data_IF_052708811590
#
_entry.id   IF_052708811590
#
_cell.length_a   1.000
_cell.length_b   1.000
_cell.length_c   1.000
_cell.angle_alpha   90.00
_cell.angle_beta   90.00
_cell.angle_gamma   90.00
#
_symmetry.space_group_name_H-M   'P 1'
#
loop_
_entity.id
_entity.type
_entity.pdbx_description
1 polymer ?
2 non-polymer ?
3 non-polymer ?
4 water ?
#
# COMPACT_ATOMS: atom_id res chain seq x y z
N UNK A 17 31.87 -0.14 5.73
CA UNK A 17 31.71 1.21 6.26
C UNK A 17 32.60 2.19 5.52
N UNK A 18 32.29 2.42 4.24
CA UNK A 18 33.13 3.28 3.41
C UNK A 18 32.42 4.47 2.72
N UNK A 19 31.50 4.21 1.79
CA UNK A 19 30.89 5.32 1.06
C UNK A 19 29.72 5.04 0.12
N UNK A 20 28.80 6.01 0.03
CA UNK A 20 27.72 5.98 -0.96
C UNK A 20 28.04 6.95 -2.09
N UNK A 21 28.35 8.18 -1.72
CA UNK A 21 28.82 9.20 -2.64
C UNK A 21 29.83 8.60 -3.63
N UNK A 22 30.54 7.58 -3.18
CA UNK A 22 31.56 6.94 -4.00
C UNK A 22 30.96 5.99 -5.04
N UNK A 23 29.90 5.29 -4.67
CA UNK A 23 29.35 4.26 -5.54
C UNK A 23 28.38 4.82 -6.54
N UNK A 24 27.77 5.96 -6.20
CA UNK A 24 26.64 6.47 -6.95
C UNK A 24 26.75 7.94 -7.30
N UNK A 25 26.26 8.27 -8.50
CA UNK A 25 26.06 9.63 -8.97
C UNK A 25 24.61 9.98 -8.61
N UNK A 26 24.40 11.08 -7.88
CA UNK A 26 23.05 11.48 -7.44
C UNK A 26 22.36 12.42 -8.43
N UNK A 27 21.13 12.07 -8.83
CA UNK A 27 20.38 12.89 -9.77
C UNK A 27 19.27 13.70 -9.08
N UNK A 28 18.06 13.67 -9.63
CA UNK A 28 16.99 14.53 -9.13
C UNK A 28 16.12 13.92 -8.03
N UNK A 29 15.38 14.77 -7.34
CA UNK A 29 14.42 14.35 -6.33
C UNK A 29 13.24 13.66 -7.00
N UNK A 30 12.64 12.71 -6.28
CA UNK A 30 11.43 12.04 -6.75
C UNK A 30 10.37 12.00 -5.67
N UNK A 31 10.64 12.63 -4.54
CA UNK A 31 9.71 12.60 -3.42
C UNK A 31 10.37 13.25 -2.22
N UNK A 32 9.55 13.93 -1.42
CA UNK A 32 10.14 14.74 -0.37
C UNK A 32 9.23 15.00 0.83
N UNK A 33 9.79 14.75 2.00
CA UNK A 33 9.12 14.93 3.28
C UNK A 33 10.13 15.48 4.25
N UNK A 34 9.69 15.70 5.49
CA UNK A 34 10.51 16.38 6.48
C UNK A 34 11.58 15.48 7.08
N UNK A 35 11.34 14.18 7.00
CA UNK A 35 12.25 13.19 7.58
C UNK A 35 13.19 12.65 6.52
N UNK A 36 12.78 12.76 5.26
CA UNK A 36 13.57 12.23 4.16
C UNK A 36 13.06 12.62 2.78
N UNK A 37 13.98 12.59 1.82
CA UNK A 37 13.70 12.79 0.41
C UNK A 37 14.22 11.59 -0.36
N UNK A 38 13.57 11.23 -1.46
CA UNK A 38 14.06 10.21 -2.37
C UNK A 38 14.68 10.88 -3.59
N UNK A 39 15.85 10.41 -3.99
CA UNK A 39 16.46 10.89 -5.22
C UNK A 39 16.77 9.71 -6.14
N UNK A 40 16.71 9.95 -7.44
CA UNK A 40 17.14 8.97 -8.42
C UNK A 40 18.66 9.00 -8.44
N UNK A 41 19.31 7.86 -8.69
CA UNK A 41 20.76 7.83 -8.69
C UNK A 41 21.33 6.79 -9.65
N UNK A 42 22.63 6.88 -9.90
CA UNK A 42 23.27 6.00 -10.87
C UNK A 42 24.42 5.23 -10.23
N UNK A 43 24.44 3.93 -10.45
CA UNK A 43 25.61 3.17 -10.06
C UNK A 43 26.69 3.41 -11.12
N UNK A 44 27.73 4.12 -10.71
CA UNK A 44 28.73 4.62 -11.63
C UNK A 44 29.37 3.49 -12.43
N UNK A 45 29.90 2.50 -11.73
CA UNK A 45 30.47 1.31 -12.35
C UNK A 45 29.62 0.81 -13.51
N UNK A 46 28.33 0.64 -13.27
CA UNK A 46 27.48 -0.14 -14.14
C UNK A 46 26.49 0.69 -14.96
N UNK A 47 26.25 1.91 -14.52
CA UNK A 47 25.31 2.81 -15.19
C UNK A 47 23.84 2.42 -15.05
N UNK A 48 23.52 1.72 -13.96
CA UNK A 48 22.13 1.36 -13.73
C UNK A 48 21.47 2.32 -12.74
N UNK A 49 20.23 2.70 -13.01
CA UNK A 49 19.51 3.64 -12.15
C UNK A 49 18.77 2.95 -11.01
N UNK A 50 18.64 3.68 -9.91
CA UNK A 50 18.10 3.16 -8.66
C UNK A 50 17.51 4.33 -7.90
N UNK A 51 16.61 4.05 -6.98
CA UNK A 51 16.14 5.08 -6.07
C UNK A 51 16.96 5.02 -4.81
N UNK A 52 17.09 6.15 -4.12
CA UNK A 52 17.66 6.12 -2.79
C UNK A 52 16.93 7.10 -1.87
N UNK A 53 16.42 6.53 -0.80
CA UNK A 53 15.82 7.29 0.26
C UNK A 53 16.96 7.80 1.13
N UNK A 54 16.94 9.08 1.48
CA UNK A 54 17.93 9.59 2.42
C UNK A 54 17.23 10.02 3.69
N UNK A 55 17.46 9.28 4.78
CA UNK A 55 16.82 9.60 6.04
C UNK A 55 17.73 10.43 6.94
N UNK A 56 17.15 11.46 7.53
CA UNK A 56 17.85 12.28 8.51
C UNK A 56 17.84 11.55 9.85
N UNK A 57 19.03 11.21 10.34
CA UNK A 57 19.15 10.42 11.57
C UNK A 57 18.72 11.17 12.83
N UNK A 58 18.89 12.49 12.82
CA UNK A 58 18.52 13.29 13.99
C UNK A 58 17.02 13.56 13.98
N UNK A 59 16.39 13.31 12.85
CA UNK A 59 14.95 13.53 12.70
C UNK A 59 14.18 12.24 12.95
N UNK A 60 14.66 11.17 12.34
CA UNK A 60 14.01 9.87 12.45
C UNK A 60 15.02 8.73 12.58
N UNK A 61 14.58 7.60 13.12
CA UNK A 61 15.40 6.40 13.21
C UNK A 61 14.79 5.30 12.34
N UNK A 62 15.49 4.94 11.24
CA UNK A 62 14.89 4.14 10.18
C UNK A 62 15.16 2.65 10.27
N UNK A 63 15.61 2.17 11.43
CA UNK A 63 16.12 0.81 11.50
C UNK A 63 15.04 -0.27 11.36
N UNK A 64 13.87 -0.04 11.93
CA UNK A 64 12.80 -1.01 11.79
C UNK A 64 12.36 -1.11 10.33
N UNK A 65 12.27 0.03 9.66
CA UNK A 65 11.88 0.01 8.25
C UNK A 65 12.85 -0.91 7.52
N UNK A 66 14.13 -0.63 7.70
CA UNK A 66 15.23 -1.29 7.01
C UNK A 66 15.32 -2.80 7.26
N UNK A 67 15.15 -3.22 8.51
CA UNK A 67 15.13 -4.62 8.84
C UNK A 67 13.97 -5.28 8.12
N UNK A 68 12.80 -4.66 8.26
CA UNK A 68 11.61 -5.12 7.56
C UNK A 68 11.95 -5.35 6.10
N UNK A 69 12.69 -4.43 5.49
CA UNK A 69 13.08 -4.55 4.09
C UNK A 69 14.12 -5.65 3.85
N UNK A 70 15.13 -5.71 4.71
CA UNK A 70 16.16 -6.74 4.61
C UNK A 70 15.51 -8.11 4.73
N UNK A 71 14.64 -8.24 5.73
CA UNK A 71 13.96 -9.49 5.97
C UNK A 71 13.04 -9.89 4.80
N UNK A 72 12.25 -8.95 4.28
CA UNK A 72 11.14 -9.32 3.41
C UNK A 72 11.13 -8.81 1.95
N UNK A 73 12.12 -8.02 1.56
CA UNK A 73 12.13 -7.41 0.24
C UNK A 73 12.55 -8.40 -0.86
N UNK A 74 12.62 -9.67 -0.49
CA UNK A 74 12.91 -10.71 -1.43
C UNK A 74 11.59 -11.13 -2.06
N UNK A 75 10.52 -10.73 -1.40
CA UNK A 75 9.19 -10.98 -1.91
C UNK A 75 9.10 -10.33 -3.28
N UNK A 76 8.60 -11.09 -4.27
CA UNK A 76 8.48 -10.57 -5.63
C UNK A 76 7.72 -9.25 -5.69
N UNK A 77 6.75 -9.03 -4.80
CA UNK A 77 5.96 -7.80 -4.85
C UNK A 77 6.24 -6.86 -3.70
N UNK A 78 7.34 -7.08 -3.00
CA UNK A 78 7.83 -6.09 -2.09
C UNK A 78 9.05 -5.47 -2.74
N UNK A 79 9.24 -4.17 -2.56
CA UNK A 79 10.35 -3.48 -3.17
C UNK A 79 11.66 -4.07 -2.66
N UNK A 80 12.64 -4.13 -3.54
CA UNK A 80 13.87 -4.88 -3.28
C UNK A 80 15.04 -3.96 -2.94
N UNK A 81 15.61 -4.18 -1.77
CA UNK A 81 16.70 -3.34 -1.25
C UNK A 81 18.02 -3.72 -1.90
N UNK A 82 18.79 -2.73 -2.36
CA UNK A 82 20.01 -3.00 -3.12
C UNK A 82 21.30 -2.51 -2.46
N UNK A 83 21.18 -1.68 -1.44
CA UNK A 83 22.33 -1.17 -0.71
C UNK A 83 21.83 -0.36 0.46
N UNK A 84 22.77 0.15 1.25
CA UNK A 84 22.47 0.96 2.40
C UNK A 84 23.79 1.50 2.90
N UNK A 85 23.76 2.71 3.45
CA UNK A 85 24.97 3.33 3.93
C UNK A 85 24.62 4.22 5.10
N UNK A 86 25.55 4.39 6.03
CA UNK A 86 25.35 5.31 7.12
C UNK A 86 26.44 6.37 7.09
N UNK A 87 26.15 7.44 6.36
CA UNK A 87 27.02 8.61 6.24
C UNK A 87 27.49 9.07 7.61
N UNK A 88 26.60 8.96 8.59
CA UNK A 88 26.85 9.47 9.93
C UNK A 88 25.67 10.29 10.37
N UNK A 89 25.26 11.23 9.52
CA UNK A 89 24.12 12.09 9.82
C UNK A 89 22.89 11.62 9.06
N UNK A 90 23.10 10.63 8.20
CA UNK A 90 22.11 10.29 7.19
C UNK A 90 22.17 8.83 6.79
N UNK A 91 21.00 8.24 6.59
CA UNK A 91 20.97 6.93 5.97
C UNK A 91 20.65 7.08 4.49
N UNK A 92 21.15 6.12 3.72
CA UNK A 92 20.98 6.08 2.29
C UNK A 92 20.47 4.70 1.97
N UNK A 93 19.21 4.63 1.55
CA UNK A 93 18.59 3.33 1.30
C UNK A 93 18.35 3.13 -0.19
N UNK A 94 19.14 2.26 -0.80
CA UNK A 94 19.10 2.07 -2.25
C UNK A 94 18.20 0.91 -2.65
N UNK A 95 17.29 1.17 -3.57
CA UNK A 95 16.38 0.15 -4.07
C UNK A 95 16.27 0.20 -5.58
N UNK A 96 15.62 -0.82 -6.16
CA UNK A 96 15.23 -0.77 -7.56
C UNK A 96 14.44 0.52 -7.79
N UNK A 97 14.60 1.13 -8.96
CA UNK A 97 13.83 2.31 -9.30
C UNK A 97 12.55 1.88 -10.01
N UNK A 98 11.40 2.34 -9.51
CA UNK A 98 10.10 1.96 -10.06
C UNK A 98 9.77 2.82 -11.27
N UNK A 99 9.73 2.21 -12.45
CA UNK A 99 9.58 3.02 -13.66
C UNK A 99 8.14 3.19 -14.17
N UNK A 100 7.23 2.33 -13.71
CA UNK A 100 5.85 2.36 -14.19
C UNK A 100 4.87 3.26 -13.46
N UNK A 101 5.37 4.14 -12.60
CA UNK A 101 4.53 5.08 -11.88
C UNK A 101 3.62 4.44 -10.85
N UNK A 102 2.80 5.25 -10.20
CA UNK A 102 1.85 4.74 -9.23
C UNK A 102 0.76 3.88 -9.86
N UNK A 103 0.47 2.77 -9.18
CA UNK A 103 -0.53 1.78 -9.57
C UNK A 103 -1.87 2.38 -9.95
N UNK A 104 -2.55 2.94 -8.96
CA UNK A 104 -3.92 3.39 -9.13
C UNK A 104 -4.05 4.46 -10.21
N UNK A 105 -3.10 5.36 -10.28
CA UNK A 105 -3.16 6.41 -11.28
C UNK A 105 -3.08 5.86 -12.67
N UNK A 106 -2.19 4.91 -12.91
CA UNK A 106 -2.11 4.28 -14.21
C UNK A 106 -3.42 3.52 -14.48
N UNK A 107 -3.94 2.81 -13.48
CA UNK A 107 -5.20 2.09 -13.64
C UNK A 107 -6.35 3.05 -14.01
N UNK A 108 -6.49 4.15 -13.27
CA UNK A 108 -7.53 5.14 -13.54
C UNK A 108 -7.45 5.75 -14.95
N UNK A 109 -6.24 6.02 -15.43
CA UNK A 109 -6.03 6.56 -16.78
C UNK A 109 -6.14 5.47 -17.83
N UNK A 110 -6.94 4.46 -17.54
CA UNK A 110 -7.12 3.37 -18.49
C UNK A 110 -8.59 3.20 -18.82
N UNK A 111 -8.98 3.80 -19.93
CA UNK A 111 -10.38 3.87 -20.33
C UNK A 111 -11.06 2.51 -20.38
N UNK A 112 -10.29 1.46 -20.67
CA UNK A 112 -10.87 0.15 -20.94
C UNK A 112 -10.55 -0.95 -19.91
N UNK A 113 -10.28 -0.52 -18.67
CA UNK A 113 -10.01 -1.39 -17.51
C UNK A 113 -11.19 -2.29 -17.16
N UNK A 114 -10.92 -3.54 -16.74
CA UNK A 114 -11.99 -4.51 -16.47
C UNK A 114 -11.94 -5.14 -15.07
N UNK A 115 -13.07 -5.70 -14.66
CA UNK A 115 -13.18 -6.44 -13.39
C UNK A 115 -12.14 -7.55 -13.30
N UNK A 116 -12.10 -8.39 -14.33
CA UNK A 116 -11.10 -9.43 -14.47
C UNK A 116 -9.72 -8.94 -14.03
N UNK A 117 -9.28 -7.81 -14.61
CA UNK A 117 -7.95 -7.26 -14.29
C UNK A 117 -7.82 -6.71 -12.88
N UNK A 118 -8.90 -6.12 -12.35
CA UNK A 118 -8.85 -5.54 -11.01
C UNK A 118 -8.66 -6.65 -10.00
N UNK A 119 -9.28 -7.78 -10.29
CA UNK A 119 -9.14 -8.98 -9.49
C UNK A 119 -7.70 -9.49 -9.46
N UNK A 120 -7.01 -9.41 -10.60
CA UNK A 120 -5.62 -9.84 -10.65
C UNK A 120 -4.75 -8.91 -9.82
N UNK A 121 -5.03 -7.61 -9.91
CA UNK A 121 -4.31 -6.61 -9.14
C UNK A 121 -4.50 -6.78 -7.64
N UNK A 122 -5.76 -6.88 -7.19
CA UNK A 122 -6.03 -7.00 -5.77
C UNK A 122 -5.47 -8.31 -5.22
N UNK A 123 -5.60 -9.37 -6.01
CA UNK A 123 -5.02 -10.66 -5.66
C UNK A 123 -3.54 -10.52 -5.34
N UNK A 124 -2.80 -9.97 -6.29
CA UNK A 124 -1.37 -9.81 -6.11
C UNK A 124 -1.05 -9.06 -4.82
N UNK A 125 -1.73 -7.94 -4.62
CA UNK A 125 -1.48 -7.08 -3.46
C UNK A 125 -1.87 -7.74 -2.14
N UNK A 126 -2.98 -8.47 -2.14
CA UNK A 126 -3.48 -9.08 -0.92
C UNK A 126 -2.61 -10.28 -0.53
N UNK A 127 -2.29 -11.13 -1.50
CA UNK A 127 -1.34 -12.20 -1.29
C UNK A 127 -0.08 -11.67 -0.57
N UNK A 128 0.44 -10.54 -1.03
CA UNK A 128 1.59 -9.92 -0.38
C UNK A 128 1.28 -9.51 1.06
N UNK A 129 0.09 -8.95 1.26
CA UNK A 129 -0.31 -8.49 2.58
C UNK A 129 -0.61 -9.65 3.54
N UNK A 130 -1.16 -10.74 3.02
CA UNK A 130 -1.44 -11.94 3.82
C UNK A 130 -0.14 -12.50 4.37
N UNK A 131 0.94 -12.32 3.61
CA UNK A 131 2.25 -12.83 3.98
C UNK A 131 2.88 -11.97 5.07
N UNK A 132 2.79 -10.67 4.92
CA UNK A 132 3.30 -9.74 5.93
C UNK A 132 2.62 -9.97 7.29
N UNK A 133 1.29 -10.04 7.28
CA UNK A 133 0.53 -10.29 8.50
C UNK A 133 0.92 -11.60 9.18
N UNK A 134 1.14 -12.62 8.36
CA UNK A 134 1.52 -13.94 8.85
C UNK A 134 2.91 -13.90 9.47
N UNK A 135 3.71 -12.92 9.07
CA UNK A 135 5.04 -12.75 9.65
C UNK A 135 4.99 -11.77 10.82
N UNK A 136 3.81 -11.28 11.16
CA UNK A 136 3.68 -10.33 12.24
C UNK A 136 3.98 -8.90 11.85
N UNK A 137 4.04 -8.65 10.55
CA UNK A 137 4.22 -7.28 10.06
C UNK A 137 2.89 -6.69 9.59
N UNK A 138 2.52 -5.55 10.19
CA UNK A 138 1.44 -4.72 9.65
C UNK A 138 2.04 -3.45 9.04
N UNK A 139 1.55 -3.09 7.86
CA UNK A 139 2.07 -1.97 7.09
C UNK A 139 1.71 -0.60 7.65
N UNK A 140 0.43 -0.41 8.00
CA UNK A 140 -0.02 0.75 8.76
C UNK A 140 -0.25 2.03 7.94
N UNK A 141 0.27 2.09 6.72
CA UNK A 141 0.16 3.28 5.89
C UNK A 141 -0.14 2.86 4.45
N UNK A 142 -1.06 1.92 4.30
CA UNK A 142 -1.26 1.26 3.02
C UNK A 142 -2.01 2.09 1.99
N UNK A 143 -1.55 3.31 1.74
CA UNK A 143 -2.21 4.10 0.71
C UNK A 143 -1.73 3.77 -0.70
N UNK A 144 -2.59 4.02 -1.69
CA UNK A 144 -2.41 3.68 -3.11
C UNK A 144 -1.15 4.28 -3.70
N UNK A 145 -0.71 5.40 -3.14
CA UNK A 145 0.47 6.12 -3.61
C UNK A 145 1.75 5.39 -3.22
N UNK A 146 1.65 4.50 -2.24
CA UNK A 146 2.81 3.72 -1.80
C UNK A 146 2.92 2.41 -2.58
N UNK A 147 2.15 2.32 -3.67
CA UNK A 147 2.08 1.10 -4.47
C UNK A 147 2.39 1.40 -5.94
N UNK A 148 3.60 1.06 -6.37
CA UNK A 148 4.08 1.42 -7.69
C UNK A 148 4.20 0.23 -8.63
N UNK A 149 4.30 0.53 -9.92
CA UNK A 149 4.64 -0.46 -10.93
C UNK A 149 6.14 -0.36 -11.20
N UNK A 150 6.83 -1.49 -11.31
CA UNK A 150 8.28 -1.47 -11.50
C UNK A 150 8.68 -1.09 -12.91
N UNK A 151 7.87 -1.51 -13.88
CA UNK A 151 8.06 -1.13 -15.27
C UNK A 151 6.70 -0.84 -15.86
N UNK A 152 6.59 -0.82 -17.19
CA UNK A 152 5.33 -0.43 -17.82
C UNK A 152 4.59 -1.59 -18.52
N UNK A 153 4.91 -2.83 -18.16
CA UNK A 153 4.20 -3.98 -18.72
C UNK A 153 2.75 -3.99 -18.31
N UNK A 154 2.43 -3.20 -17.28
CA UNK A 154 1.12 -3.24 -16.69
C UNK A 154 0.76 -4.64 -16.21
N UNK A 155 1.77 -5.47 -15.94
CA UNK A 155 1.56 -6.80 -15.35
C UNK A 155 1.47 -6.68 -13.84
N UNK A 156 0.53 -7.43 -13.24
CA UNK A 156 0.49 -7.59 -11.75
C UNK A 156 1.87 -7.88 -11.15
N UNK A 157 2.65 -8.74 -11.77
CA UNK A 157 3.99 -9.08 -11.32
C UNK A 157 4.87 -7.86 -11.06
N UNK A 158 4.58 -6.75 -11.73
CA UNK A 158 5.43 -5.56 -11.63
C UNK A 158 4.95 -4.63 -10.52
N UNK A 159 3.94 -5.07 -9.79
CA UNK A 159 3.46 -4.34 -8.62
C UNK A 159 4.48 -4.47 -7.49
N UNK A 160 4.73 -3.36 -6.78
CA UNK A 160 5.57 -3.35 -5.58
C UNK A 160 4.92 -2.52 -4.49
N UNK A 161 4.90 -3.04 -3.26
CA UNK A 161 4.62 -2.21 -2.10
C UNK A 161 5.93 -1.57 -1.67
N UNK A 162 5.92 -0.26 -1.45
CA UNK A 162 7.16 0.51 -1.48
C UNK A 162 7.57 1.33 -0.26
N UNK A 163 6.62 1.78 0.56
CA UNK A 163 7.03 2.53 1.74
C UNK A 163 6.65 1.86 3.04
N UNK A 164 7.67 1.34 3.71
CA UNK A 164 7.46 0.67 4.97
C UNK A 164 7.83 1.60 6.11
N UNK A 165 7.67 2.89 5.85
CA UNK A 165 8.02 3.94 6.79
C UNK A 165 7.24 3.84 8.08
N UNK A 166 6.11 3.15 8.06
CA UNK A 166 5.24 3.12 9.22
C UNK A 166 4.94 1.71 9.70
N UNK A 167 5.57 0.74 9.04
CA UNK A 167 5.36 -0.67 9.32
C UNK A 167 5.99 -1.14 10.62
N UNK A 168 5.39 -2.15 11.21
CA UNK A 168 5.72 -2.58 12.57
C UNK A 168 5.67 -4.08 12.67
N UNK A 169 6.77 -4.72 13.06
CA UNK A 169 6.68 -6.14 13.38
C UNK A 169 6.33 -6.34 14.85
N UNK A 170 5.41 -7.27 15.07
CA UNK A 170 5.03 -7.72 16.40
C UNK A 170 6.28 -8.11 17.16
N UNK A 171 6.47 -7.50 18.34
CA UNK A 171 7.64 -7.85 19.12
C UNK A 171 7.29 -8.25 20.53
N UNK A 172 8.17 -9.04 21.14
CA UNK A 172 8.02 -9.40 22.53
C UNK A 172 8.59 -8.30 23.39
N UNK A 173 7.95 -8.06 24.52
CA UNK A 173 8.46 -7.17 25.56
C UNK A 173 9.98 -7.20 25.61
N UNK A 174 10.57 -8.40 25.56
CA UNK A 174 12.02 -8.54 25.57
C UNK A 174 12.67 -8.01 24.28
N UNK A 175 11.85 -7.70 23.28
CA UNK A 175 12.34 -7.20 22.02
C UNK A 175 12.58 -8.31 21.01
N UNK A 176 11.80 -9.37 21.12
CA UNK A 176 11.97 -10.53 20.24
C UNK A 176 10.83 -10.72 19.26
N UNK A 177 11.20 -10.85 17.99
CA UNK A 177 10.26 -11.04 16.89
C UNK A 177 9.29 -12.18 17.12
N UNK A 178 8.06 -11.98 16.68
CA UNK A 178 6.96 -12.89 16.97
C UNK A 178 6.01 -13.00 15.81
N UNK A 179 5.29 -14.12 15.75
CA UNK A 179 4.24 -14.28 14.77
C UNK A 179 2.91 -14.51 15.46
N UNK A 180 1.82 -14.24 14.75
CA UNK A 180 0.47 -14.56 15.25
C UNK A 180 0.37 -16.03 15.65
N UNK A 181 0.99 -16.92 14.89
CA UNK A 181 0.93 -18.35 15.17
C UNK A 181 1.53 -18.68 16.53
N UNK A 182 2.73 -18.18 16.78
CA UNK A 182 3.38 -18.42 18.05
C UNK A 182 2.87 -17.49 19.14
N UNK A 183 1.69 -17.80 19.65
CA UNK A 183 1.12 -17.07 20.78
C UNK A 183 1.60 -17.71 22.07
N UNK A 184 2.26 -18.86 21.92
CA UNK A 184 2.63 -19.72 23.06
C UNK A 184 3.77 -19.16 23.93
N UNK A 185 4.23 -17.97 23.59
CA UNK A 185 4.92 -17.12 24.55
C UNK A 185 3.97 -15.96 24.80
N UNK A 186 3.79 -15.60 26.07
CA UNK A 186 2.87 -14.55 26.45
C UNK A 186 3.29 -13.16 25.97
N UNK A 187 2.29 -12.32 25.63
CA UNK A 187 2.56 -10.90 25.38
C UNK A 187 1.33 -10.01 25.65
N UNK A 188 1.54 -8.70 25.68
CA UNK A 188 0.52 -7.73 26.11
C UNK A 188 -0.82 -7.84 25.38
N UNK A 189 -1.93 -7.66 26.11
CA UNK A 189 -3.27 -7.83 25.54
C UNK A 189 -3.59 -6.74 24.53
N UNK A 190 -3.64 -5.50 25.00
CA UNK A 190 -3.99 -4.36 24.18
C UNK A 190 -3.07 -4.23 22.95
N UNK A 191 -2.05 -5.08 22.88
CA UNK A 191 -1.10 -5.06 21.76
C UNK A 191 -1.46 -6.06 20.66
N UNK A 192 -2.09 -7.17 21.02
CA UNK A 192 -2.53 -8.14 20.02
C UNK A 192 -3.77 -7.56 19.37
N UNK A 193 -4.56 -6.88 20.19
CA UNK A 193 -5.74 -6.18 19.74
C UNK A 193 -5.30 -5.01 18.87
N UNK A 194 -4.18 -4.39 19.26
CA UNK A 194 -3.57 -3.38 18.44
C UNK A 194 -3.09 -3.92 17.09
N UNK A 195 -2.37 -5.03 17.08
CA UNK A 195 -1.90 -5.58 15.81
C UNK A 195 -3.06 -6.12 14.97
N UNK A 196 -4.06 -6.68 15.64
CA UNK A 196 -5.26 -7.12 14.97
C UNK A 196 -6.00 -5.93 14.38
N UNK A 197 -6.01 -4.83 15.13
CA UNK A 197 -6.60 -3.59 14.66
C UNK A 197 -5.85 -3.05 13.45
N UNK A 198 -4.53 -3.05 13.53
CA UNK A 198 -3.69 -2.46 12.51
C UNK A 198 -3.67 -3.26 11.22
N UNK A 199 -3.99 -4.54 11.32
CA UNK A 199 -4.07 -5.37 10.13
C UNK A 199 -5.41 -5.11 9.49
N UNK A 200 -6.42 -4.86 10.33
CA UNK A 200 -7.76 -4.60 9.85
C UNK A 200 -7.77 -3.33 9.00
N UNK A 201 -6.96 -2.34 9.40
CA UNK A 201 -6.84 -1.09 8.65
C UNK A 201 -6.19 -1.32 7.30
N UNK A 202 -5.18 -2.19 7.28
CA UNK A 202 -4.49 -2.54 6.03
C UNK A 202 -5.49 -3.06 5.00
N UNK A 203 -6.36 -3.96 5.45
CA UNK A 203 -7.41 -4.52 4.61
C UNK A 203 -8.38 -3.43 4.17
N UNK A 204 -8.71 -2.54 5.10
CA UNK A 204 -9.61 -1.42 4.83
C UNK A 204 -9.06 -0.54 3.70
N UNK A 205 -7.78 -0.18 3.79
CA UNK A 205 -7.11 0.58 2.74
C UNK A 205 -7.15 -0.11 1.38
N UNK A 206 -7.14 -1.44 1.38
CA UNK A 206 -7.23 -2.20 0.13
C UNK A 206 -8.67 -2.16 -0.36
N UNK A 207 -9.58 -1.97 0.59
CA UNK A 207 -10.98 -1.83 0.27
C UNK A 207 -11.21 -0.56 -0.51
N UNK A 208 -10.67 0.56 -0.02
CA UNK A 208 -10.82 1.82 -0.71
C UNK A 208 -10.12 1.75 -2.06
N UNK A 209 -8.96 1.10 -2.11
CA UNK A 209 -8.27 0.90 -3.37
C UNK A 209 -9.16 0.16 -4.37
N UNK A 210 -9.82 -0.90 -3.90
CA UNK A 210 -10.69 -1.69 -4.77
C UNK A 210 -11.86 -0.86 -5.24
N UNK A 211 -12.48 -0.18 -4.29
CA UNK A 211 -13.58 0.72 -4.58
C UNK A 211 -13.21 1.68 -5.70
N UNK A 212 -12.11 2.39 -5.52
CA UNK A 212 -11.68 3.38 -6.49
C UNK A 212 -11.38 2.73 -7.84
N UNK A 213 -10.79 1.54 -7.81
CA UNK A 213 -10.49 0.82 -9.04
C UNK A 213 -11.72 0.58 -9.91
N UNK A 214 -12.80 0.15 -9.28
CA UNK A 214 -13.98 -0.27 -10.03
C UNK A 214 -14.82 0.87 -10.62
N UNK A 215 -14.86 2.02 -9.96
CA UNK A 215 -15.79 3.08 -10.35
C UNK A 215 -15.13 4.39 -10.79
N UNK A 216 -13.84 4.53 -10.50
CA UNK A 216 -13.15 5.76 -10.81
C UNK A 216 -13.33 6.87 -9.78
N UNK A 217 -13.83 6.52 -8.60
CA UNK A 217 -13.86 7.49 -7.50
C UNK A 217 -13.75 6.85 -6.12
N UNK A 218 -13.31 7.65 -5.15
CA UNK A 218 -13.12 7.17 -3.79
C UNK A 218 -14.43 7.17 -3.03
N UNK A 219 -14.58 6.23 -2.10
CA UNK A 219 -15.80 6.07 -1.31
C UNK A 219 -16.09 7.20 -0.31
N UNK A 220 -15.11 8.01 0.10
CA UNK A 220 -15.35 8.91 1.22
C UNK A 220 -15.04 10.39 1.00
N UNK A 221 -14.54 10.71 -0.18
CA UNK A 221 -14.12 12.06 -0.47
C UNK A 221 -14.29 12.30 -1.95
N UNK A 222 -14.74 13.51 -2.31
CA UNK A 222 -15.01 13.84 -3.69
C UNK A 222 -13.82 14.52 -4.36
N UNK A 223 -13.04 15.23 -3.56
CA UNK A 223 -11.89 15.98 -4.06
C UNK A 223 -11.04 16.51 -2.92
N UNK A 224 -9.92 17.16 -3.23
CA UNK A 224 -9.02 17.67 -2.19
C UNK A 224 -9.67 18.79 -1.38
N UNK A 225 -10.89 19.17 -1.78
CA UNK A 225 -11.60 20.23 -1.06
C UNK A 225 -12.41 19.69 0.12
N UNK A 226 -12.72 18.40 0.11
CA UNK A 226 -13.45 17.82 1.23
C UNK A 226 -12.70 18.02 2.55
N UNK A 227 -13.38 18.63 3.53
CA UNK A 227 -12.81 18.89 4.85
C UNK A 227 -12.59 17.58 5.59
N UNK A 228 -11.64 17.53 6.53
CA UNK A 228 -11.39 16.26 7.21
C UNK A 228 -12.59 15.79 8.04
N UNK A 229 -13.27 16.71 8.71
CA UNK A 229 -14.43 16.36 9.51
C UNK A 229 -15.52 15.75 8.63
N UNK A 230 -15.72 16.36 7.47
CA UNK A 230 -16.65 15.85 6.47
C UNK A 230 -16.26 14.43 6.04
N UNK A 231 -14.97 14.18 5.80
CA UNK A 231 -14.54 12.83 5.42
C UNK A 231 -14.62 11.83 6.58
N UNK A 232 -14.36 12.29 7.81
CA UNK A 232 -14.43 11.40 8.96
C UNK A 232 -15.87 11.04 9.32
N UNK A 233 -16.79 11.96 9.08
CA UNK A 233 -18.20 11.66 9.28
C UNK A 233 -18.64 10.55 8.34
N UNK A 234 -18.22 10.62 7.08
CA UNK A 234 -18.56 9.60 6.11
C UNK A 234 -17.99 8.24 6.50
N UNK A 235 -16.69 8.17 6.74
CA UNK A 235 -16.07 6.93 7.18
C UNK A 235 -16.80 6.37 8.41
N UNK A 236 -17.22 7.27 9.30
CA UNK A 236 -17.84 6.86 10.54
C UNK A 236 -19.26 6.33 10.41
N UNK A 237 -19.96 6.77 9.37
CA UNK A 237 -21.35 6.39 9.17
C UNK A 237 -21.48 4.91 8.86
N UNK A 238 -20.43 4.36 8.26
CA UNK A 238 -20.40 2.97 7.87
C UNK A 238 -20.95 2.76 6.46
N UNK A 239 -21.59 3.78 5.91
CA UNK A 239 -22.29 3.62 4.64
C UNK A 239 -21.65 4.32 3.46
N UNK A 240 -21.85 3.72 2.30
CA UNK A 240 -21.30 4.21 1.06
C UNK A 240 -22.12 3.59 -0.05
N UNK A 241 -22.04 4.19 -1.23
CA UNK A 241 -22.83 3.77 -2.36
C UNK A 241 -22.21 2.54 -3.01
N UNK A 242 -23.05 1.55 -3.31
CA UNK A 242 -22.62 0.40 -4.08
C UNK A 242 -23.60 0.25 -5.23
N UNK A 243 -24.33 1.32 -5.50
CA UNK A 243 -25.33 1.29 -6.54
C UNK A 243 -25.33 2.57 -7.34
N UNK A 244 -26.10 2.54 -8.43
CA UNK A 244 -26.25 3.72 -9.26
C UNK A 244 -25.02 4.05 -10.07
N UNK A 245 -25.26 4.74 -11.19
CA UNK A 245 -24.23 5.16 -12.12
C UNK A 245 -23.20 4.11 -12.46
N UNK A 246 -22.00 4.33 -11.97
CA UNK A 246 -20.86 3.49 -12.24
C UNK A 246 -20.99 2.08 -11.64
N UNK A 247 -21.77 1.97 -10.56
CA UNK A 247 -21.96 0.66 -9.90
C UNK A 247 -22.84 -0.31 -10.68
N UNK A 248 -23.85 0.20 -11.38
CA UNK A 248 -24.69 -0.61 -12.27
C UNK A 248 -23.93 -1.72 -12.96
N UNK A 249 -22.80 -1.37 -13.54
CA UNK A 249 -22.05 -2.29 -14.39
C UNK A 249 -21.34 -3.40 -13.61
N UNK A 250 -21.04 -3.16 -12.35
CA UNK A 250 -20.22 -4.12 -11.59
C UNK A 250 -20.99 -5.31 -11.02
N UNK A 251 -20.45 -6.51 -11.24
CA UNK A 251 -21.05 -7.73 -10.70
C UNK A 251 -21.23 -7.63 -9.19
N UNK A 252 -22.30 -8.25 -8.69
CA UNK A 252 -22.59 -8.28 -7.27
C UNK A 252 -21.50 -9.00 -6.48
N UNK A 253 -20.82 -9.94 -7.15
CA UNK A 253 -19.67 -10.60 -6.54
C UNK A 253 -18.76 -9.56 -5.91
N UNK A 254 -18.17 -8.73 -6.76
CA UNK A 254 -17.24 -7.71 -6.33
C UNK A 254 -17.83 -6.75 -5.29
N UNK A 255 -19.06 -6.30 -5.52
CA UNK A 255 -19.66 -5.34 -4.61
C UNK A 255 -19.78 -5.96 -3.24
N UNK A 256 -20.07 -7.26 -3.22
CA UNK A 256 -20.12 -7.98 -1.97
C UNK A 256 -18.76 -7.91 -1.32
N UNK A 257 -17.75 -8.25 -2.11
CA UNK A 257 -16.39 -8.25 -1.62
C UNK A 257 -16.01 -6.89 -1.05
N UNK A 258 -16.42 -5.79 -1.71
CA UNK A 258 -16.11 -4.46 -1.18
C UNK A 258 -16.84 -4.17 0.11
N UNK A 259 -18.13 -4.49 0.15
CA UNK A 259 -18.90 -4.26 1.36
C UNK A 259 -18.16 -4.83 2.57
N UNK A 260 -17.53 -5.99 2.41
CA UNK A 260 -16.87 -6.64 3.54
C UNK A 260 -15.45 -6.14 3.85
N UNK A 261 -14.76 -5.55 2.87
CA UNK A 261 -13.41 -5.00 3.13
C UNK A 261 -13.48 -3.63 3.82
N UNK A 262 -14.55 -2.88 3.57
CA UNK A 262 -14.71 -1.56 4.15
C UNK A 262 -15.63 -1.62 5.35
N UNK A 263 -15.98 -2.83 5.75
CA UNK A 263 -16.89 -2.99 6.85
C UNK A 263 -16.46 -2.11 8.02
N UNK A 264 -17.32 -1.16 8.37
CA UNK A 264 -17.05 -0.18 9.41
C UNK A 264 -16.55 -0.80 10.72
N UNK A 265 -17.10 -1.95 11.11
CA UNK A 265 -16.65 -2.66 12.31
C UNK A 265 -15.31 -3.33 12.04
N UNK A 266 -14.25 -2.93 12.76
CA UNK A 266 -12.98 -3.56 12.39
C UNK A 266 -12.95 -5.06 12.71
N UNK A 267 -13.74 -5.50 13.68
CA UNK A 267 -13.76 -6.91 14.03
C UNK A 267 -14.44 -7.73 12.94
N UNK A 268 -15.24 -7.07 12.11
CA UNK A 268 -16.02 -7.78 11.09
C UNK A 268 -15.40 -7.73 9.69
N UNK A 269 -14.45 -6.81 9.52
CA UNK A 269 -13.69 -6.68 8.28
C UNK A 269 -13.03 -8.01 7.88
N UNK A 270 -13.24 -8.45 6.64
CA UNK A 270 -12.56 -9.63 6.11
C UNK A 270 -11.06 -9.55 6.35
N UNK A 271 -10.43 -10.66 6.72
CA UNK A 271 -8.97 -10.69 6.76
C UNK A 271 -8.44 -10.85 5.34
N UNK A 272 -7.15 -10.67 5.15
CA UNK A 272 -6.54 -10.90 3.85
C UNK A 272 -6.71 -12.37 3.48
N UNK A 273 -6.63 -13.24 4.49
CA UNK A 273 -6.83 -14.66 4.28
C UNK A 273 -8.22 -14.90 3.71
N UNK A 274 -9.21 -14.25 4.30
CA UNK A 274 -10.58 -14.36 3.82
C UNK A 274 -10.82 -13.56 2.54
N UNK A 275 -10.01 -12.55 2.27
CA UNK A 275 -10.17 -11.86 1.00
C UNK A 275 -9.79 -12.82 -0.11
N UNK A 276 -8.72 -13.59 0.11
CA UNK A 276 -8.26 -14.53 -0.91
C UNK A 276 -9.24 -15.69 -1.12
N UNK A 277 -10.17 -15.90 -0.20
CA UNK A 277 -11.11 -16.99 -0.38
C UNK A 277 -12.47 -16.55 -0.92
N UNK A 278 -12.61 -15.26 -1.12
CA UNK A 278 -13.80 -14.71 -1.76
C UNK A 278 -13.82 -15.12 -3.23
N UNK A 279 -15.01 -15.44 -3.75
CA UNK A 279 -15.22 -15.88 -5.13
C UNK A 279 -14.83 -14.84 -6.18
N UNK A 280 -14.90 -13.55 -5.86
CA UNK A 280 -14.40 -12.54 -6.78
C UNK A 280 -12.92 -12.79 -7.06
N UNK A 281 -12.17 -13.11 -6.01
CA UNK A 281 -10.76 -13.41 -6.15
C UNK A 281 -10.53 -14.81 -6.70
N UNK A 282 -11.34 -15.76 -6.24
CA UNK A 282 -11.15 -17.16 -6.62
C UNK A 282 -11.59 -17.47 -8.05
N UNK A 283 -12.79 -17.06 -8.42
CA UNK A 283 -13.28 -17.33 -9.77
C UNK A 283 -13.02 -16.18 -10.73
N UNK A 284 -11.85 -15.56 -10.58
CA UNK A 284 -11.40 -14.54 -11.51
C UNK A 284 -11.76 -14.92 -12.95
N UNK A 285 -11.68 -16.21 -13.27
CA UNK A 285 -11.99 -16.68 -14.63
C UNK A 285 -13.43 -16.44 -15.08
N UNK A 286 -14.34 -16.24 -14.12
CA UNK A 286 -15.72 -15.92 -14.46
C UNK A 286 -15.95 -14.42 -14.56
N UNK A 287 -14.91 -13.62 -14.34
CA UNK A 287 -15.04 -12.17 -14.36
C UNK A 287 -15.09 -11.60 -15.78
N UNK A 288 -15.91 -10.56 -15.96
CA UNK A 288 -16.07 -9.80 -17.21
C UNK A 288 -14.77 -9.13 -17.66
N UNK A 289 -14.43 -9.26 -18.94
CA UNK A 289 -13.20 -8.68 -19.46
C UNK A 289 -13.51 -7.46 -20.31
N UNK A 290 -14.80 -7.19 -20.50
CA UNK A 290 -15.23 -5.94 -21.10
C UNK A 290 -15.11 -4.81 -20.07
N UNK A 291 -15.23 -3.57 -20.53
CA UNK A 291 -14.87 -2.39 -19.76
C UNK A 291 -15.76 -2.07 -18.56
N UNK A 292 -15.12 -1.53 -17.52
CA UNK A 292 -15.84 -0.90 -16.43
C UNK A 292 -16.29 0.47 -16.88
N UNK A 293 -17.46 0.88 -16.42
CA UNK A 293 -17.96 2.23 -16.69
C UNK A 293 -17.60 3.12 -15.52
N UNK A 294 -16.48 3.82 -15.64
CA UNK A 294 -15.92 4.58 -14.52
C UNK A 294 -15.91 6.09 -14.78
N UNK A 295 -16.01 6.88 -13.72
CA UNK A 295 -15.74 8.31 -13.83
C UNK A 295 -14.30 8.48 -14.28
N UNK A 296 -14.01 9.55 -15.01
CA UNK A 296 -12.67 9.80 -15.54
C UNK A 296 -12.07 11.09 -14.97
N UNK A 297 -11.48 11.01 -13.78
CA UNK A 297 -10.87 12.18 -13.14
C UNK A 297 -9.71 11.81 -12.20
N UNK A 298 -8.66 11.17 -12.74
CA UNK A 298 -7.50 10.70 -11.98
C UNK A 298 -7.07 11.67 -10.90
N UNK A 299 -6.91 12.92 -11.30
CA UNK A 299 -6.32 13.95 -10.46
C UNK A 299 -7.24 14.40 -9.35
N UNK A 300 -8.54 14.33 -9.61
CA UNK A 300 -9.52 14.62 -8.59
C UNK A 300 -9.44 13.55 -7.52
N UNK A 301 -9.21 12.31 -7.95
CA UNK A 301 -9.10 11.16 -7.04
C UNK A 301 -7.85 11.30 -6.16
N UNK A 302 -6.73 11.65 -6.79
CA UNK A 302 -5.48 11.91 -6.11
C UNK A 302 -5.71 12.90 -4.96
N UNK A 303 -6.51 13.94 -5.24
CA UNK A 303 -6.86 14.92 -4.23
C UNK A 303 -7.68 14.34 -3.11
N UNK A 304 -8.77 13.68 -3.46
CA UNK A 304 -9.63 13.01 -2.50
C UNK A 304 -8.83 12.05 -1.63
N UNK A 305 -8.10 11.16 -2.30
CA UNK A 305 -7.22 10.20 -1.66
C UNK A 305 -6.32 10.84 -0.61
N UNK A 306 -5.65 11.92 -0.99
CA UNK A 306 -4.74 12.61 -0.10
C UNK A 306 -5.50 13.21 1.06
N UNK A 307 -6.70 13.69 0.78
CA UNK A 307 -7.57 14.27 1.80
C UNK A 307 -8.01 13.21 2.77
N UNK A 308 -8.32 12.01 2.27
CA UNK A 308 -8.79 10.97 3.18
C UNK A 308 -7.66 10.57 4.13
N UNK A 309 -6.46 10.32 3.63
CA UNK A 309 -5.37 9.96 4.55
C UNK A 309 -4.86 11.10 5.45
N UNK A 310 -4.89 12.34 4.96
CA UNK A 310 -4.52 13.48 5.80
C UNK A 310 -5.39 13.56 7.03
N UNK A 311 -6.68 13.30 6.84
CA UNK A 311 -7.67 13.37 7.92
C UNK A 311 -7.49 12.22 8.88
N UNK A 312 -7.19 11.05 8.31
CA UNK A 312 -6.96 9.86 9.10
C UNK A 312 -5.68 9.94 9.90
N UNK A 313 -4.69 10.63 9.35
CA UNK A 313 -3.32 10.54 9.83
C UNK A 313 -2.80 11.71 10.67
N UNK A 314 -3.68 12.62 11.04
CA UNK A 314 -3.25 13.81 11.79
C UNK A 314 -2.84 13.47 13.23
N UNK A 315 -2.30 12.27 13.42
CA UNK A 315 -1.80 11.86 14.71
C UNK A 315 -0.65 10.85 14.61
X LIG B 1 12.32 3.07 -5.50
X LIG B 1 11.50 4.14 -5.99
X LIG B 1 10.93 5.14 -5.09
X LIG B 1 10.13 6.20 -5.66
X LIG B 1 9.66 7.10 -4.59
X LIG B 1 8.81 8.27 -4.87
X LIG B 1 7.31 8.15 -4.79
X LIG B 1 6.56 9.45 -4.67
X LIG B 1 6.51 10.28 -5.78
X LIG B 1 10.17 6.59 -3.25
X LIG B 1 10.26 6.99 -1.79
X LIG B 1 9.01 7.59 -1.31
X LIG B 1 9.33 8.10 0.07
X LIG B 1 9.72 9.32 0.25
X LIG B 1 10.01 9.81 1.52
X LIG B 1 9.24 7.33 1.06
X LIG B 1 7.91 6.65 -1.35
X LIG B 1 7.09 5.91 -1.37
X LIG B 1 10.92 5.36 -3.62
X LIG B 1 11.64 4.60 -2.55
X LIG B 1 13.09 4.72 -2.43
X LIG B 1 13.78 3.99 -1.36
X LIG B 1 13.05 3.21 -0.46
X LIG B 1 13.76 2.48 0.58
X LIG B 1 11.56 3.09 -0.58
X LIG B 1 10.90 3.79 -1.61
X LIG B 1 9.91 6.26 -7.03
X LIG B 1 10.48 5.28 -7.88
X LIG B 1 11.26 4.25 -7.36
X LIG C 1 11.47 -7.69 -3.77
#
# INVERSE_FOLDING_TARGET
MQTVGVHSIVQQLHRNSIQFTDGYEVKEDIGVGSYSVCKRCIHKATNMEFAVKIIDKSKRDPTEEIEILLRYGQHPNIITLKDVYDDGKYVYVVTELMKGGELLDKILRQKFFSEREASAVLFTITKTVEYLHAQGVVHRDLKPSNILYVDESGNPESIRICDFGFAKQLRAENGLLMTPCYTANFVAPEVLERQGYDAACDIWSLGVLLYTMLTGYTPFANGPDDTPEEILARIGSGKFSLSGGYWNSVSDTAKDLVSKMLHVDPHQRLTAALVLRHPWIVHWDQLPQYQLNRQDAPHLVKGAMAATYSALNRNQSPVLEPVGRSTLAQRRGIKKITSTAL
0JG N01 C02 C03 C04 N05 C06 C07 C08 O09 C10 C11 C12 C13 O14 C15 O16 C17 N18 C19 C20 C21 C22 C23 C24 C25 C26 N27 C28 N29
NA NA
#
